data_IF_536428133610
#
_entry.id   IF_536428133610
#
_cell.length_a   1.000
_cell.length_b   1.000
_cell.length_c   1.000
_cell.angle_alpha   90.00
_cell.angle_beta   90.00
_cell.angle_gamma   90.00
#
_symmetry.space_group_name_H-M   'P 1'
#
loop_
_entity.id
_entity.type
_entity.pdbx_description
1 polymer ?
#
# COMPACT_ATOMS: atom_id res chain seq x y z
N UNK A 1 -4.83 -11.63 -6.17
CA UNK A 1 -3.90 -12.52 -6.90
C UNK A 1 -3.08 -11.91 -8.03
N UNK A 2 -3.60 -11.17 -9.00
CA UNK A 2 -2.61 -10.19 -9.53
C UNK A 2 -1.78 -9.32 -9.44
N UNK A 3 -2.62 -8.09 -8.56
CA UNK A 3 -1.48 -7.08 -7.84
C UNK A 3 -0.57 -7.95 -7.04
N UNK A 4 -0.50 -8.75 -6.34
CA UNK A 4 0.67 -9.34 -5.55
C UNK A 4 1.93 -9.89 -6.32
N UNK A 5 1.09 -10.81 -7.34
CA UNK A 5 2.25 -11.47 -8.26
C UNK A 5 3.31 -9.84 -8.86
N UNK A 6 2.03 -9.07 -9.55
CA UNK A 6 2.49 -7.73 -10.53
C UNK A 6 3.67 -7.20 -9.82
N UNK A 7 2.99 -6.90 -8.33
CA UNK A 7 4.12 -6.16 -7.56
C UNK A 7 5.30 -6.78 -7.08
N UNK A 8 4.78 -8.36 -7.21
CA UNK A 8 6.54 -8.78 -6.65
C UNK A 8 7.27 -8.75 -7.59
N UNK A 9 6.97 -9.16 -9.11
CA UNK A 9 7.35 -8.92 -10.07
C UNK A 9 8.25 -7.63 -10.38
N UNK A 10 7.57 -6.53 -9.94
CA UNK A 10 7.75 -5.18 -10.37
C UNK A 10 9.15 -4.66 -8.92
N UNK A 11 8.86 -5.30 -8.07
CA UNK A 11 10.07 -5.37 -7.02
C UNK A 11 11.32 -6.02 -7.45
N UNK A 12 10.74 -7.03 -7.80
CA UNK A 12 12.15 -7.84 -8.57
C UNK A 12 12.94 -7.23 -9.40
N UNK A 13 12.32 -6.86 -10.55
CA UNK A 13 12.97 -5.80 -11.38
C UNK A 13 13.62 -4.85 -11.25
N UNK A 14 13.22 -3.89 -10.27
CA UNK A 14 13.92 -2.91 -9.75
C UNK A 14 15.05 -3.44 -8.60
N UNK A 15 14.66 -4.35 -8.18
CA UNK A 15 16.34 -4.90 -7.80
C UNK A 15 17.30 -6.04 -8.56
N UNK A 16 17.11 -6.25 -9.84
CA UNK A 16 17.81 -6.76 -10.43
C UNK A 16 18.24 -5.58 -11.32
N UNK A 17 17.72 -4.45 -11.74
CA UNK A 17 17.93 -3.43 -12.13
C UNK A 17 18.83 -2.08 -11.40
N UNK A 18 19.53 -2.76 -9.64
CA UNK A 18 19.79 -2.33 -8.80
C UNK A 18 19.47 -1.15 -8.24
N UNK A 19 18.33 -0.51 -8.41
CA UNK A 19 17.58 0.56 -7.73
C UNK A 19 17.05 0.41 -6.35
N UNK A 20 16.38 -1.25 -5.84
CA UNK A 20 16.92 -1.44 -4.48
C UNK A 20 18.18 -1.88 -4.36
N UNK A 21 18.24 -2.26 -2.88
CA UNK A 21 19.25 -3.39 -1.96
C UNK A 21 18.34 -4.73 -2.53
N UNK A 22 19.44 -5.18 -1.97
CA UNK A 22 18.36 -7.08 -1.62
C UNK A 22 18.07 -6.84 -0.24
N UNK A 23 18.52 -6.23 0.90
CA UNK A 23 17.62 -5.80 1.73
C UNK A 23 16.21 -5.12 2.05
N UNK A 24 16.41 -4.20 1.21
CA UNK A 24 15.09 -3.17 0.86
C UNK A 24 14.26 -4.49 -0.06
N UNK A 25 14.54 -5.17 -1.13
CA UNK A 25 13.72 -6.23 -1.77
C UNK A 25 13.20 -7.10 -0.64
N UNK A 26 13.63 -7.66 0.23
CA UNK A 26 13.15 -8.58 1.40
C UNK A 26 12.05 -7.73 1.98
N UNK A 27 12.39 -6.69 2.41
CA UNK A 27 11.91 -6.10 3.27
C UNK A 27 10.07 -5.42 2.37
N UNK A 28 10.21 -5.08 1.70
CA UNK A 28 8.98 -4.54 0.24
C UNK A 28 8.42 -5.94 -0.25
N UNK A 29 8.91 -7.15 -0.23
CA UNK A 29 8.19 -8.01 -0.88
C UNK A 29 6.54 -8.49 0.11
N UNK A 30 5.76 -8.62 -0.90
CA UNK A 30 4.56 -9.00 -0.53
C UNK A 30 4.41 -10.42 -0.02
N UNK A 31 3.90 -11.21 0.84
CA UNK A 31 3.51 -12.45 1.14
C UNK A 31 2.27 -12.43 1.20
N UNK A 32 1.43 -13.61 0.88
CA UNK A 32 -0.11 -13.65 0.56
C UNK A 32 -0.67 -13.30 1.65
N UNK A 33 -0.11 -14.07 2.60
CA UNK A 33 -0.78 -14.05 4.19
C UNK A 33 -0.89 -12.97 4.45
N UNK A 34 -0.17 -11.93 4.78
CA UNK A 34 0.09 -10.60 5.12
C UNK A 34 -0.86 -9.67 4.59
N UNK A 35 -1.39 -9.76 3.69
CA UNK A 35 -2.27 -8.77 2.80
C UNK A 35 -3.68 -8.64 3.03
N UNK A 36 -4.62 -7.88 3.01
CA UNK A 36 -5.95 -7.73 2.43
C UNK A 36 -6.29 -6.93 1.01
N UNK A 37 -7.34 -6.87 0.92
CA UNK A 37 -8.13 -6.04 -0.37
C UNK A 37 -8.45 -4.59 0.19
N UNK A 38 -8.25 -3.37 -0.43
CA UNK A 38 -8.78 -2.50 0.00
C UNK A 38 -10.06 -2.13 0.45
N UNK A 39 -10.49 -1.92 1.41
CA UNK A 39 -11.88 -1.97 2.02
C UNK A 39 -12.10 -0.30 1.73
N UNK A 40 -13.57 -0.64 0.61
CA UNK A 40 -14.53 0.55 0.73
C UNK A 40 -15.40 0.57 1.83
N UNK A 41 -15.48 1.97 2.42
CA UNK A 41 -16.88 2.24 3.85
C UNK A 41 -17.16 3.48 3.68
N UNK A 42 -18.37 3.85 3.83
CA UNK A 42 -18.72 5.58 4.04
C UNK A 42 -18.87 5.65 5.02
N UNK A 43 -18.29 7.37 5.24
CA UNK A 43 -18.49 7.96 6.98
C UNK A 43 -19.33 8.72 6.68
N UNK A 44 -20.34 8.65 7.75
CA UNK A 44 -21.60 9.84 7.83
C UNK A 44 -21.38 11.20 8.14
N UNK A 45 -21.54 12.48 7.67
CA UNK A 45 -21.61 14.02 8.30
C UNK A 45 -22.78 14.30 9.11
N UNK A 46 -22.36 13.78 10.51
CA UNK A 46 -23.21 13.53 11.24
C UNK A 46 -23.80 15.28 11.45
N UNK A 47 -23.00 16.04 11.50
CA UNK A 47 -23.59 17.45 11.19
C UNK A 47 -24.11 18.36 10.17
N UNK A 48 -24.62 16.99 9.23
CA UNK A 48 -24.98 18.01 7.92
C UNK A 48 -26.22 16.94 7.35
N UNK A 49 -27.60 17.30 7.88
CA UNK A 49 -28.79 16.52 7.33
C UNK A 49 -28.74 16.17 5.56
N UNK A 50 -28.93 15.60 5.33
CA UNK A 50 -28.81 15.71 3.64
C UNK A 50 -27.92 15.74 2.79
N UNK A 51 -26.36 15.49 3.16
CA UNK A 51 -25.16 15.61 2.59
C UNK A 51 -24.94 13.92 2.18
N UNK A 52 -24.03 13.71 1.03
CA UNK A 52 -23.64 12.36 0.65
C UNK A 52 -22.63 12.10 1.62
N UNK A 53 -22.81 10.51 2.11
CA UNK A 53 -21.49 10.05 3.17
C UNK A 53 -20.03 10.22 2.05
N UNK A 54 -18.84 10.45 2.94
CA UNK A 54 -18.01 10.49 2.34
C UNK A 54 -17.55 8.83 1.96
N UNK A 55 -17.01 8.76 0.52
CA UNK A 55 -16.69 7.28 0.55
C UNK A 55 -14.93 7.53 1.22
N UNK A 56 -14.31 6.41 1.66
CA UNK A 56 -13.06 5.93 2.24
C UNK A 56 -12.39 4.92 1.73
N UNK A 57 -11.33 4.69 0.84
CA UNK A 57 -10.61 3.57 0.84
C UNK A 57 -9.65 3.60 1.88
N UNK A 58 -9.50 2.51 2.85
CA UNK A 58 -9.16 2.20 3.70
C UNK A 58 -7.99 1.10 2.94
N UNK A 59 -6.56 1.46 2.92
CA UNK A 59 -5.45 0.82 2.59
C UNK A 59 -4.68 -0.26 3.74
N UNK A 60 -5.36 -0.12 4.51
CA UNK A 60 -5.00 -1.04 6.02
C UNK A 60 -4.80 -2.60 5.75
N UNK A 61 -3.52 -3.31 5.60
CA UNK A 61 -2.89 -4.26 4.92
C UNK A 61 -2.67 -4.53 3.59
N UNK A 62 -2.69 -3.61 3.22
CA UNK A 62 -2.89 -3.43 1.17
C UNK A 62 -1.62 -3.87 0.75
N UNK A 63 -1.38 -5.00 -0.10
CA UNK A 63 -0.16 -4.68 -1.20
C UNK A 63 0.69 -3.93 -1.00
N UNK A 64 0.22 -2.66 -1.05
CA UNK A 64 1.30 -1.19 -1.49
C UNK A 64 1.94 -0.74 0.20
N UNK A 65 1.19 -1.38 1.11
CA UNK A 65 1.46 -0.83 2.48
C UNK A 65 3.38 -0.55 2.75
N UNK A 66 4.23 -1.61 2.60
CA UNK A 66 4.88 -1.39 2.86
C UNK A 66 5.83 -0.53 2.09
N UNK A 67 5.68 -0.60 0.90
CA UNK A 67 6.33 0.46 -0.43
C UNK A 67 5.77 1.96 0.23
N UNK A 68 4.67 2.31 0.76
CA UNK A 68 4.34 3.47 1.20
C UNK A 68 5.14 3.88 2.15
N UNK A 69 5.13 3.08 3.32
CA UNK A 69 6.06 3.84 4.36
C UNK A 69 7.55 3.87 4.22
N UNK A 70 8.04 2.66 3.28
CA UNK A 70 9.24 2.78 2.62
C UNK A 70 9.25 4.68 2.42
N UNK A 71 8.62 4.68 1.57
CA UNK A 71 8.82 6.26 0.88
C UNK A 71 8.36 6.98 1.61
N UNK A 72 7.38 7.15 2.55
CA UNK A 72 7.38 7.90 3.85
C UNK A 72 8.52 7.98 4.88
N UNK A 73 8.86 6.96 5.01
CA UNK A 73 10.40 7.59 5.84
C UNK A 73 11.66 7.79 5.34
N UNK A 74 11.52 7.77 3.53
CA UNK A 74 12.50 8.24 3.12
C UNK A 74 12.20 9.73 2.80
N UNK A 75 11.12 10.62 2.70
CA UNK A 75 10.30 11.94 2.26
C UNK A 75 10.22 12.38 3.79
N UNK A 76 10.18 11.89 4.57
CA UNK A 76 10.16 12.24 5.84
C UNK A 76 11.31 13.29 6.93
N UNK A 77 10.69 14.91 6.76
CA UNK A 77 11.89 15.47 7.42
C UNK A 77 13.25 15.35 8.20
N UNK A 78 14.56 15.41 8.40
CA UNK A 78 14.83 14.41 9.28
C UNK A 78 14.96 15.70 10.37
#
# INVERSE_FOLDING_TARGET
PDLIQRTNRYLLDLRLAKWITQKQYEQLSIKSNEVELAHLYYLPKAHKPGTPLRPIISGLKHPTIKISKFLDDLLRPL
#
